data_IF_012839977379
#
_entry.id   IF_012839977379
#
_cell.length_a   1.000
_cell.length_b   1.000
_cell.length_c   1.000
_cell.angle_alpha   90.00
_cell.angle_beta   90.00
_cell.angle_gamma   90.00
#
_symmetry.space_group_name_H-M   'P 1'
#
loop_
_entity.id
_entity.type
_entity.pdbx_description
1 polymer ?
#
# COMPACT_ATOMS: atom_id res chain seq x y z
N UNK A 1 0.95 27.82 -45.80
CA UNK A 1 2.47 28.13 -45.51
C UNK A 1 1.92 28.49 -44.32
N UNK A 2 1.50 27.89 -42.75
CA UNK A 2 1.85 27.67 -42.04
C UNK A 2 1.54 26.78 -40.71
N UNK A 3 2.31 26.23 -40.12
CA UNK A 3 1.90 25.00 -38.89
C UNK A 3 3.42 25.10 -38.16
N UNK A 4 3.03 26.34 -37.17
CA UNK A 4 3.52 26.59 -35.95
C UNK A 4 3.39 25.16 -34.99
N UNK A 5 4.46 24.22 -34.65
CA UNK A 5 4.16 23.41 -33.59
C UNK A 5 4.75 24.04 -32.36
N UNK A 6 4.18 22.97 -31.20
CA UNK A 6 4.79 22.83 -30.22
C UNK A 6 4.24 24.30 -29.18
N UNK A 7 3.37 23.42 -28.48
CA UNK A 7 3.36 24.00 -26.69
C UNK A 7 2.75 22.48 -26.20
N UNK A 8 3.65 22.11 -25.59
CA UNK A 8 3.74 21.52 -24.05
C UNK A 8 2.79 21.25 -23.33
N UNK A 9 1.89 19.68 -22.97
CA UNK A 9 1.48 19.21 -21.64
C UNK A 9 1.70 17.91 -20.95
N UNK A 10 3.03 17.81 -21.13
CA UNK A 10 3.26 16.11 -20.35
C UNK A 10 3.11 16.11 -18.88
N UNK A 11 1.56 16.08 -18.57
CA UNK A 11 1.48 16.17 -17.50
C UNK A 11 0.13 15.46 -16.78
N UNK A 12 -0.44 14.01 -17.04
CA UNK A 12 -1.57 13.28 -16.33
C UNK A 12 -1.24 12.15 -16.82
N UNK A 13 0.23 11.23 -16.23
CA UNK A 13 -0.28 10.01 -15.75
C UNK A 13 -1.14 10.29 -14.30
N UNK A 14 -2.37 9.37 -14.87
CA UNK A 14 -3.02 9.34 -13.35
C UNK A 14 -2.86 7.92 -12.66
N UNK A 15 -2.20 9.13 -11.29
CA UNK A 15 -2.14 7.88 -10.44
C UNK A 15 -2.43 6.74 -10.07
N UNK A 16 -2.05 5.57 -11.22
CA UNK A 16 -2.38 4.42 -9.99
C UNK A 16 -2.48 4.50 -8.95
N UNK A 17 -3.92 4.12 -8.59
CA UNK A 17 -3.55 3.83 -6.99
C UNK A 17 -3.08 2.67 -6.74
N UNK A 18 -1.87 3.30 -5.52
CA UNK A 18 -0.86 2.82 -5.00
C UNK A 18 -1.23 0.78 -4.64
N UNK A 19 -1.03 -0.73 -4.86
CA UNK A 19 -0.83 -1.24 -5.26
C UNK A 19 0.04 -2.33 -4.43
N UNK A 20 -0.41 -2.92 -3.51
CA UNK A 20 0.62 -4.27 -3.22
C UNK A 20 1.53 -5.11 -3.89
N UNK A 21 1.13 -5.97 -4.99
CA UNK A 21 1.61 -6.48 -5.76
C UNK A 21 0.61 -6.91 -7.20
N UNK A 22 1.31 -6.69 -7.76
CA UNK A 22 0.48 -7.54 -9.32
C UNK A 22 0.39 -8.48 -9.54
N UNK A 23 0.70 -9.89 -8.79
CA UNK A 23 0.33 -10.99 -8.57
C UNK A 23 -0.85 -11.37 -7.66
N UNK A 24 -1.57 -10.38 -6.63
CA UNK A 24 -2.49 -10.83 -5.91
C UNK A 24 -3.64 -10.12 -6.72
N UNK A 25 -5.04 -11.36 -6.61
CA UNK A 25 -5.91 -11.29 -7.29
C UNK A 25 -6.83 -10.13 -6.09
N UNK A 26 -8.37 -10.03 -6.68
CA UNK A 26 -9.65 -9.84 -5.83
C UNK A 26 -9.45 -9.83 -4.18
N UNK A 27 -9.60 -11.09 -4.08
CA UNK A 27 -9.86 -12.05 -2.80
C UNK A 27 -8.68 -12.06 -2.08
N UNK A 28 -7.27 -11.73 -2.47
CA UNK A 28 -5.75 -12.15 -1.67
C UNK A 28 -5.45 -10.36 -1.80
N UNK A 29 -6.27 -9.62 -2.01
CA UNK A 29 -6.20 -7.87 -2.22
C UNK A 29 -7.37 -7.50 -0.96
N UNK A 30 -8.13 -7.82 -0.81
CA UNK A 30 -9.15 -7.80 0.42
C UNK A 30 -8.41 -8.35 1.67
N UNK A 31 -8.04 -9.71 1.69
CA UNK A 31 -7.37 -10.11 2.89
C UNK A 31 -5.90 -9.31 3.55
N UNK A 32 -5.37 -8.89 2.30
CA UNK A 32 -4.50 -7.92 2.80
C UNK A 32 -4.58 -6.78 2.99
N UNK A 33 -5.77 -6.30 2.77
CA UNK A 33 -6.40 -4.69 3.32
C UNK A 33 -6.73 -4.67 4.74
N UNK A 34 -7.50 -6.03 4.76
CA UNK A 34 -7.97 -6.11 5.87
C UNK A 34 -6.95 -6.48 7.61
N UNK A 35 -5.91 -7.43 6.85
CA UNK A 35 -4.38 -7.57 8.08
C UNK A 35 -3.76 -5.99 7.43
N UNK A 36 -3.75 -5.24 6.54
CA UNK A 36 -3.38 -3.70 6.60
C UNK A 36 -3.97 -3.06 8.22
N UNK A 37 -5.32 -2.49 7.96
CA UNK A 37 -6.25 -2.35 8.68
C UNK A 37 -6.06 -2.15 9.91
N UNK A 38 -5.77 -3.93 10.62
CA UNK A 38 -5.71 -4.20 11.88
C UNK A 38 -4.30 -3.69 11.94
N UNK A 39 -3.03 -3.96 11.26
CA UNK A 39 -1.62 -3.67 11.76
C UNK A 39 -1.46 -1.92 12.09
N UNK A 40 -2.32 -0.98 11.16
CA UNK A 40 -1.80 -0.16 11.50
C UNK A 40 -3.02 0.98 12.44
N UNK A 41 -4.03 0.08 12.57
CA UNK A 41 -5.00 0.58 14.08
C UNK A 41 -4.33 1.14 14.89
N UNK A 42 -4.67 2.24 15.54
CA UNK A 42 -3.56 3.42 16.47
C UNK A 42 -4.10 2.90 17.98
N UNK A 43 -5.06 2.06 18.47
CA UNK A 43 -5.93 1.88 19.55
C UNK A 43 -4.57 0.36 19.81
N UNK A 44 -4.00 -0.39 18.66
CA UNK A 44 -3.02 -1.38 18.85
C UNK A 44 -1.52 -1.01 18.97
N UNK A 45 -0.66 -1.70 19.31
CA UNK A 45 0.65 -1.40 20.01
C UNK A 45 1.36 -1.52 18.31
N UNK A 46 0.64 -1.67 17.52
CA UNK A 46 1.47 -1.79 16.08
C UNK A 46 2.37 -2.63 15.90
N UNK A 47 1.33 -3.70 15.76
CA UNK A 47 1.92 -5.43 15.98
C UNK A 47 1.76 -5.71 14.45
N UNK A 48 2.87 -6.78 14.11
CA UNK A 48 2.67 -7.13 12.97
C UNK A 48 1.87 -8.16 12.71
N UNK A 49 1.17 -8.46 11.77
CA UNK A 49 -0.24 -8.75 11.43
C UNK A 49 -0.09 -9.60 9.76
N UNK A 50 -0.24 -10.81 9.80
CA UNK A 50 0.00 -11.67 8.92
C UNK A 50 -1.25 -11.77 8.29
N UNK A 51 -1.71 -12.21 6.90
CA UNK A 51 -2.44 -12.85 6.04
C UNK A 51 -2.51 -13.76 5.06
N UNK A 52 -3.20 -14.23 4.47
CA UNK A 52 -3.12 -15.76 4.21
C UNK A 52 -4.33 -16.22 2.80
N UNK A 53 -3.85 -16.48 2.12
CA UNK A 53 -5.00 -17.12 1.02
C UNK A 53 -4.55 -18.23 0.71
N UNK A 54 -5.13 -19.66 1.04
CA UNK A 54 -5.12 -20.72 0.77
C UNK A 54 -5.52 -21.00 -0.67
N UNK A 55 -6.54 -20.91 -1.08
CA UNK A 55 -6.71 -20.38 -2.46
C UNK A 55 -5.72 -20.44 -3.59
N UNK A 56 -5.51 -19.18 -3.16
CA UNK A 56 -3.70 -19.00 -4.32
C UNK A 56 -2.61 -19.36 -3.75
N UNK A 57 -2.15 -19.46 -2.54
CA UNK A 57 -1.30 -19.74 -2.04
C UNK A 57 -0.31 -18.56 -1.60
N UNK A 58 -1.30 -17.23 -1.91
CA UNK A 58 -0.85 -15.89 -1.99
C UNK A 58 -1.04 -15.60 0.02
N UNK A 59 0.54 -15.13 0.46
CA UNK A 59 0.27 -14.66 1.69
C UNK A 59 1.18 -13.58 1.96
N UNK A 60 1.24 -12.83 2.96
CA UNK A 60 1.75 -11.86 3.87
C UNK A 60 1.89 -11.27 5.02
N UNK A 61 2.61 -10.40 5.42
CA UNK A 61 2.58 -9.30 6.95
C UNK A 61 2.58 -8.12 6.72
N UNK A 62 2.24 -7.21 7.56
CA UNK A 62 1.93 -5.89 7.62
C UNK A 62 2.55 -5.60 8.66
N UNK A 63 3.97 -4.75 9.41
CA UNK A 63 4.44 -4.34 9.50
C UNK A 63 4.58 -2.97 9.82
N UNK A 64 4.11 -2.71 11.09
CA UNK A 64 3.93 -0.95 11.29
C UNK A 64 5.41 -0.10 11.55
N UNK A 65 4.94 0.87 10.95
CA UNK A 65 7.05 1.52 11.17
C UNK A 65 6.39 2.59 11.63
N UNK A 66 6.90 2.59 13.58
CA UNK A 66 6.33 4.00 13.69
C UNK A 66 5.12 4.58 14.45
N UNK A 67 4.54 5.70 14.94
CA UNK A 67 3.84 6.06 15.89
C UNK A 67 2.96 6.61 14.23
N UNK A 68 1.59 6.91 14.45
CA UNK A 68 0.79 7.33 13.85
C UNK A 68 1.26 8.76 13.31
N UNK A 69 1.05 9.31 12.25
CA UNK A 69 0.88 11.11 12.10
C UNK A 69 -0.08 11.76 11.52
N UNK A 70 -0.04 13.01 11.57
CA UNK A 70 -1.60 13.64 10.89
C UNK A 70 -0.11 13.98 9.76
N UNK A 71 -1.40 14.45 8.57
CA UNK A 71 -1.00 14.57 7.26
C UNK A 71 -1.88 14.81 6.24
N UNK A 72 -2.47 16.27 5.81
CA UNK A 72 -3.55 16.60 4.87
C UNK A 72 -4.73 16.35 5.87
N UNK A 73 -4.93 16.32 6.91
CA UNK A 73 -6.15 16.38 6.87
C UNK A 73 -6.45 14.61 7.90
N UNK A 74 -5.42 14.17 7.52
CA UNK A 74 -5.94 12.47 7.30
C UNK A 74 -4.82 11.86 8.76
N UNK A 75 -5.23 10.87 9.51
CA UNK A 75 -3.85 10.21 10.17
C UNK A 75 -3.54 8.97 9.33
N UNK A 76 -2.16 9.10 9.53
CA UNK A 76 -1.32 8.24 8.02
C UNK A 76 -0.27 7.13 9.19
N UNK A 77 0.50 6.12 8.88
CA UNK A 77 0.61 5.21 9.75
C UNK A 77 1.79 4.40 8.23
N UNK A 78 3.03 4.46 8.54
CA UNK A 78 4.12 4.08 7.87
C UNK A 78 4.17 2.58 8.18
N UNK A 79 4.63 1.46 7.03
CA UNK A 79 4.75 0.13 6.98
C UNK A 79 5.59 -0.57 6.36
N UNK A 80 5.98 -1.52 6.74
CA UNK A 80 6.44 -2.56 5.80
C UNK A 80 5.42 -4.07 5.27
N UNK A 81 5.52 -4.14 4.11
CA UNK A 81 4.84 -5.34 3.94
C UNK A 81 5.83 -6.23 3.21
N UNK A 82 5.77 -7.41 3.50
CA UNK A 82 6.13 -9.00 2.81
C UNK A 82 5.08 -9.08 2.62
N UNK A 83 5.03 -9.86 1.38
CA UNK A 83 3.98 -10.38 0.56
C UNK A 83 5.02 -11.33 -0.50
N UNK A 84 4.21 -12.65 -0.41
CA UNK A 84 4.26 -14.28 -1.40
C UNK A 84 2.95 -14.10 -2.36
N UNK A 85 3.61 -14.27 -3.57
CA UNK A 85 2.27 -14.40 -4.56
C UNK A 85 2.91 -15.14 -5.55
N UNK A 86 2.36 -16.05 -5.90
CA UNK A 86 2.95 -16.84 -6.97
C UNK A 86 4.03 -17.39 -6.88
N UNK A 87 5.25 -16.76 -7.49
CA UNK A 87 6.66 -17.45 -7.35
C UNK A 87 7.40 -16.12 -7.29
N UNK A 88 6.61 -15.01 -6.50
CA UNK A 88 7.45 -14.18 -6.80
C UNK A 88 7.07 -13.37 -4.76
N UNK A 89 8.31 -13.18 -4.34
CA UNK A 89 8.65 -12.57 -2.62
C UNK A 89 8.78 -10.91 -3.22
N UNK A 90 8.09 -9.98 -2.66
CA UNK A 90 8.17 -8.49 -2.66
C UNK A 90 8.25 -8.00 -0.91
N UNK A 91 9.19 -7.51 -0.58
CA UNK A 91 9.11 -6.59 0.29
C UNK A 91 8.51 -5.55 -0.30
N UNK A 92 7.95 -4.50 0.93
CA UNK A 92 7.49 -3.53 0.18
C UNK A 92 7.93 -2.44 1.41
N UNK A 93 7.67 -1.09 1.58
CA UNK A 93 7.62 0.22 2.43
C UNK A 93 6.56 1.07 1.97
N UNK A 94 5.87 1.84 2.59
CA UNK A 94 4.60 2.33 2.37
C UNK A 94 3.95 3.13 3.50
N UNK A 95 2.92 4.14 3.17
CA UNK A 95 2.19 4.58 3.98
C UNK A 95 0.61 4.05 3.56
N UNK A 96 -0.49 3.75 4.77
CA UNK A 96 -1.63 3.90 4.82
C UNK A 96 -2.20 5.59 5.33
N UNK A 97 -3.20 5.65 4.83
CA UNK A 97 -3.63 7.06 5.62
C UNK A 97 -5.38 7.06 5.87
N UNK A 98 -5.89 7.12 7.31
CA UNK A 98 -7.51 6.96 7.09
C UNK A 98 -8.21 8.69 7.46
N UNK A 99 -9.17 8.74 7.30
CA UNK A 99 -9.82 9.83 7.42
C UNK A 99 -10.96 9.46 8.53
N UNK A 100 -10.26 10.60 10.10
CA UNK A 100 -11.30 10.07 11.45
C UNK A 100 -10.95 8.35 11.74
N UNK A 101 -12.54 7.66 11.26
CA UNK A 101 -12.38 6.45 11.91
C UNK A 101 -13.15 5.61 10.47
N UNK A 102 -12.38 6.42 9.20
CA UNK A 102 -12.74 5.76 8.06
C UNK A 102 -11.86 4.32 7.89
N UNK A 103 -11.45 3.63 7.05
CA UNK A 103 -10.80 2.52 6.65
C UNK A 103 -9.48 2.94 5.88
N UNK A 104 -8.33 2.33 6.18
CA UNK A 104 -6.90 2.63 5.95
C UNK A 104 -6.67 2.81 4.27
N UNK A 105 -6.56 3.97 3.87
CA UNK A 105 -6.09 3.18 2.18
C UNK A 105 -4.85 3.39 2.14
N UNK A 106 -4.76 3.06 1.13
CA UNK A 106 -2.96 2.47 0.63
C UNK A 106 -2.53 4.50 -0.11
N UNK A 107 -1.72 5.28 0.17
CA UNK A 107 -1.56 6.33 0.05
C UNK A 107 0.30 6.13 -1.37
N UNK A 108 1.11 5.38 -0.53
CA UNK A 108 2.45 5.23 -0.56
C UNK A 108 2.96 3.89 -0.56
N UNK A 109 3.14 3.10 -2.13
CA UNK A 109 3.82 1.95 -1.60
C UNK A 109 5.25 1.62 -2.97
N UNK A 110 6.49 1.25 -2.38
CA UNK A 110 7.10 0.95 -3.24
C UNK A 110 8.10 -0.25 -2.29
N UNK A 111 8.63 -0.75 -3.60
CA UNK A 111 9.88 -1.69 -3.37
C UNK A 111 10.87 -1.33 -2.35
N UNK A 112 10.94 -1.93 -1.05
CA UNK A 112 11.94 -2.07 -0.21
C UNK A 112 13.23 -2.28 -0.72
N UNK A 113 14.37 -1.33 -0.48
CA UNK A 113 15.81 -1.59 -0.89
C UNK A 113 16.58 -1.46 0.18
N UNK A 114 16.95 -2.93 1.11
CA UNK A 114 18.19 -2.69 1.82
C UNK A 114 19.43 -1.70 1.01
N UNK A 115 19.66 -0.96 1.72
CA UNK A 115 20.85 -0.65 1.54
C UNK A 115 21.99 -1.09 2.35
#
# INVERSE_FOLDING_TARGET
MWKDGADDATGTIPKTPPRLSRHLDAEDLRRAVAALSTALDPQGSGASVNWDNPQTGSRGAFTPVGQAYPLDGKICRAFLADVSAADSVERLQGAACREKTAEWALTEVKPFKKG
#
